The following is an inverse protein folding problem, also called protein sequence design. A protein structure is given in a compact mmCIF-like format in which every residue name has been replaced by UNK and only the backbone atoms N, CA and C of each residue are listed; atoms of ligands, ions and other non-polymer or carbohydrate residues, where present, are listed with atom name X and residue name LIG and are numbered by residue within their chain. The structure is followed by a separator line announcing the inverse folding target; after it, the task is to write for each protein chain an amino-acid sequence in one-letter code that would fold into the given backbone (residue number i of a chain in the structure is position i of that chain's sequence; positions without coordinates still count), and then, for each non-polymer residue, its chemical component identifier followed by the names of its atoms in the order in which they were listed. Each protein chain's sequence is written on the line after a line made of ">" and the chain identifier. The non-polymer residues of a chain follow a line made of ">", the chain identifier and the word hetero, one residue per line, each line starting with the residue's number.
data_IF_124830281181
#
_entry.id   IF_124830281181
#
_cell.length_a   1.000
_cell.length_b   1.000
_cell.length_c   1.000
_cell.angle_alpha   90.00
_cell.angle_beta   90.00
_cell.angle_gamma   90.00
#
_symmetry.space_group_name_H-M   'P 1'
#
loop_
_entity.id
_entity.type
_entity.pdbx_description
1 polymer ?
#
# COMPACT_ATOMS: atom_id res chain seq x y z
N UNK A 1 -10.02 27.84 -47.20
CA UNK A 1 -10.09 28.18 -45.54
C UNK A 1 -10.33 26.11 -44.91
N UNK A 2 -8.91 25.66 -44.48
CA UNK A 2 -8.96 24.41 -44.35
C UNK A 2 -8.73 25.05 -42.65
N UNK A 3 -9.31 24.55 -42.13
CA UNK A 3 -9.54 24.22 -40.47
C UNK A 3 -8.81 23.21 -40.15
N UNK A 4 -7.70 23.58 -39.78
CA UNK A 4 -6.56 22.86 -39.20
C UNK A 4 -7.08 22.54 -37.80
N UNK A 5 -7.87 21.26 -37.28
CA UNK A 5 -8.42 21.05 -36.01
C UNK A 5 -7.00 20.47 -35.23
N UNK A 6 -6.04 21.22 -34.76
CA UNK A 6 -5.26 20.49 -33.93
C UNK A 6 -5.64 19.80 -32.91
N UNK A 7 -5.86 18.51 -33.21
CA UNK A 7 -5.87 17.50 -32.17
C UNK A 7 -4.30 17.52 -31.72
N UNK A 8 -3.89 18.26 -30.83
CA UNK A 8 -3.23 17.68 -29.87
C UNK A 8 -2.97 16.46 -29.48
N UNK A 9 -2.43 15.67 -30.30
CA UNK A 9 -1.80 14.43 -30.03
C UNK A 9 -1.58 14.20 -28.57
N UNK A 10 -1.77 13.52 -27.72
CA UNK A 10 -1.16 13.15 -26.62
C UNK A 10 0.04 12.27 -27.06
N UNK A 11 1.17 12.67 -27.96
CA UNK A 11 2.16 12.75 -28.43
C UNK A 11 3.41 12.42 -27.34
N UNK A 12 3.20 11.37 -26.28
CA UNK A 12 4.06 11.12 -25.47
C UNK A 12 3.45 9.42 -24.59
N UNK A 13 2.57 8.32 -25.34
CA UNK A 13 2.80 7.53 -24.52
C UNK A 13 3.97 6.63 -24.87
N UNK A 14 4.70 6.61 -23.51
CA UNK A 14 5.88 5.63 -23.10
C UNK A 14 5.20 4.15 -23.53
N UNK A 15 6.13 3.34 -23.85
CA UNK A 15 5.60 2.09 -24.39
C UNK A 15 5.21 1.28 -23.73
N UNK A 16 3.95 0.87 -23.69
CA UNK A 16 3.48 0.05 -22.33
C UNK A 16 3.93 -0.95 -21.89
N UNK A 17 3.92 -1.86 -20.90
CA UNK A 17 4.14 -3.18 -20.49
C UNK A 17 3.35 -3.80 -20.15
N UNK A 18 2.51 -4.81 -21.50
CA UNK A 18 1.64 -6.04 -21.37
C UNK A 18 2.28 -6.86 -20.07
N UNK A 19 3.21 -7.36 -20.54
CA UNK A 19 3.61 -8.22 -19.43
C UNK A 19 3.47 -7.70 -17.61
N UNK A 20 4.16 -7.03 -17.58
CA UNK A 20 3.63 -6.14 -16.33
C UNK A 20 2.58 -5.68 -15.46
N UNK A 21 1.55 -5.34 -16.49
CA UNK A 21 0.29 -5.81 -16.37
C UNK A 21 -0.36 -6.87 -16.00
N UNK A 22 -0.23 -7.87 -16.81
CA UNK A 22 -0.35 -9.43 -16.50
C UNK A 22 0.05 -10.09 -15.17
N UNK A 23 1.33 -9.44 -15.01
CA UNK A 23 2.00 -10.19 -13.45
C UNK A 23 1.51 -9.44 -12.53
N UNK A 24 0.89 -8.17 -12.96
CA UNK A 24 0.27 -7.39 -11.62
C UNK A 24 -1.65 -8.22 -11.25
N UNK A 25 -2.23 -8.87 -12.45
CA UNK A 25 -3.25 -9.65 -12.27
C UNK A 25 -2.51 -10.69 -11.59
N UNK A 26 -1.97 -11.71 -11.55
CA UNK A 26 -1.07 -12.76 -11.37
C UNK A 26 -1.18 -12.24 -9.57
N UNK A 27 -0.38 -11.41 -9.30
CA UNK A 27 0.02 -10.82 -7.74
C UNK A 27 -1.15 -10.38 -7.07
N UNK A 28 -2.14 -9.77 -7.66
CA UNK A 28 -3.38 -9.63 -7.27
C UNK A 28 -4.23 -10.79 -6.59
N UNK A 29 -4.37 -11.85 -7.68
CA UNK A 29 -4.76 -13.13 -7.60
C UNK A 29 -4.26 -13.88 -6.31
N UNK A 30 -3.06 -13.68 -6.24
CA UNK A 30 -2.45 -14.71 -5.06
C UNK A 30 -2.44 -13.54 -3.44
N UNK A 31 -2.87 -12.40 -3.65
CA UNK A 31 -3.06 -11.10 -2.52
C UNK A 31 -4.23 -12.05 -2.24
N UNK A 32 -5.40 -11.70 -3.01
CA UNK A 32 -7.03 -12.59 -2.50
C UNK A 32 -6.63 -14.05 -2.13
N UNK A 33 -5.89 -14.77 -2.93
CA UNK A 33 -5.90 -16.44 -1.89
C UNK A 33 -5.18 -16.22 -0.81
N UNK A 34 -4.46 -15.36 -0.43
CA UNK A 34 -3.86 -15.46 0.74
C UNK A 34 -4.94 -15.14 2.07
N UNK A 35 -5.68 -14.05 1.42
CA UNK A 35 -6.53 -13.38 2.58
C UNK A 35 -7.76 -14.55 2.62
N UNK A 36 -7.81 -15.62 1.83
CA UNK A 36 -8.97 -16.43 1.64
C UNK A 36 -8.69 -17.50 2.95
N UNK A 37 -6.89 -18.51 2.71
CA UNK A 37 -6.84 -18.82 3.52
C UNK A 37 -6.35 -18.42 4.63
N UNK A 38 -5.96 -16.58 4.85
CA UNK A 38 -5.71 -16.24 6.41
C UNK A 38 -7.04 -16.73 7.17
N UNK A 39 -8.36 -16.59 6.92
CA UNK A 39 -9.56 -16.52 7.30
C UNK A 39 -9.79 -17.86 7.87
N UNK A 40 -9.15 -18.94 7.77
CA UNK A 40 -9.24 -20.38 7.81
C UNK A 40 -8.09 -20.61 9.19
N UNK A 41 -6.20 -20.19 8.72
CA UNK A 41 -5.67 -20.40 9.62
C UNK A 41 -5.61 -19.83 11.12
N UNK A 42 -5.05 -20.97 12.49
CA UNK A 42 -5.24 -20.16 13.48
C UNK A 42 -3.70 -19.33 13.89
N UNK A 43 -2.40 -19.56 12.94
CA UNK A 43 -1.69 -18.88 13.07
C UNK A 43 -0.91 -18.60 11.57
N UNK A 44 -0.49 -17.43 11.45
CA UNK A 44 0.65 -17.49 10.14
C UNK A 44 1.36 -18.68 9.60
N UNK A 45 2.01 -19.72 10.51
CA UNK A 45 2.32 -20.33 10.28
C UNK A 45 2.02 -21.77 9.65
N UNK A 46 0.39 -21.33 10.38
CA UNK A 46 -0.51 -23.22 10.12
C UNK A 46 -0.92 -22.32 8.76
N UNK A 47 -0.90 -21.92 8.13
CA UNK A 47 -1.34 -21.25 6.40
C UNK A 47 -1.32 -21.78 5.69
N UNK A 48 -1.76 -22.77 4.90
CA UNK A 48 -1.18 -23.52 3.94
C UNK A 48 -0.60 -22.38 2.64
N UNK A 49 -0.98 -21.24 2.17
CA UNK A 49 -0.57 -20.42 1.11
C UNK A 49 -0.14 -19.08 2.35
N UNK A 50 0.93 -19.39 3.17
CA UNK A 50 2.30 -18.11 3.73
C UNK A 50 2.51 -17.11 3.07
N UNK A 51 3.11 -17.64 1.98
CA UNK A 51 3.70 -16.51 1.75
C UNK A 51 3.18 -15.90 0.22
N UNK A 52 2.01 -15.70 0.21
CA UNK A 52 1.20 -14.55 -0.71
C UNK A 52 1.71 -13.55 -0.15
N UNK A 53 1.92 -12.64 0.78
CA UNK A 53 2.60 -11.36 1.11
C UNK A 53 3.56 -11.22 0.20
N UNK A 54 4.68 -11.40 -0.23
CA UNK A 54 5.61 -11.73 -1.52
C UNK A 54 5.18 -10.74 -2.56
N UNK A 55 3.35 -11.36 -2.74
CA UNK A 55 3.04 -10.01 -4.11
C UNK A 55 2.74 -8.93 -3.42
N UNK A 56 2.85 -8.35 -2.48
CA UNK A 56 2.77 -6.71 -1.92
C UNK A 56 4.17 -6.57 -2.23
N UNK A 57 5.06 -6.95 -1.77
CA UNK A 57 6.34 -6.89 -2.11
C UNK A 57 6.71 -6.44 -3.56
N UNK A 58 6.49 -7.58 -4.61
CA UNK A 58 6.31 -7.21 -6.08
C UNK A 58 5.57 -5.93 -5.90
N UNK A 59 4.40 -5.21 -5.91
CA UNK A 59 3.61 -4.35 -5.73
C UNK A 59 4.52 -2.77 -5.79
N UNK A 60 5.43 -3.25 -4.35
CA UNK A 60 6.12 -2.02 -4.34
C UNK A 60 7.03 -1.83 -5.51
N UNK A 61 8.04 -2.53 -5.43
CA UNK A 61 8.97 -2.61 -6.80
C UNK A 61 8.19 -2.19 -8.28
N UNK A 62 7.15 -2.73 -8.30
CA UNK A 62 6.78 -2.15 -9.71
C UNK A 62 5.99 -1.00 -9.44
N UNK A 63 5.78 -0.45 -8.70
CA UNK A 63 4.88 1.02 -8.19
C UNK A 63 6.63 1.68 -8.08
N UNK A 64 7.43 1.88 -7.67
CA UNK A 64 8.54 2.15 -7.93
C UNK A 64 9.15 2.31 -9.08
N UNK A 65 9.11 1.32 -10.15
CA UNK A 65 9.18 1.02 -10.94
C UNK A 65 8.75 1.95 -12.12
N UNK A 66 7.47 1.85 -12.22
CA UNK A 66 6.22 2.40 -12.88
C UNK A 66 6.40 4.19 -12.05
N UNK A 67 6.68 4.68 -11.39
CA UNK A 67 6.59 5.93 -11.00
C UNK A 67 8.29 6.59 -11.55
N UNK A 68 9.32 5.92 -11.47
CA UNK A 68 9.86 6.40 -11.86
C UNK A 68 9.87 6.25 -13.22
N UNK A 69 9.45 5.38 -14.10
CA UNK A 69 9.16 5.55 -16.05
C UNK A 69 8.46 6.56 -16.45
N UNK A 70 6.87 7.06 -15.75
CA UNK A 70 6.44 7.40 -15.87
C UNK A 70 6.35 8.79 -15.53
N UNK A 71 7.49 9.51 -14.39
CA UNK A 71 7.50 11.07 -14.43
C UNK A 71 8.92 11.25 -14.56
N UNK A 72 10.28 10.59 -14.31
CA UNK A 72 11.16 11.18 -14.44
C UNK A 72 11.69 12.10 -15.16
N UNK A 73 11.51 11.77 -16.74
CA UNK A 73 11.54 13.13 -17.53
C UNK A 73 10.96 13.97 -17.66
N UNK A 74 9.32 13.95 -17.05
CA UNK A 74 8.48 14.92 -16.91
C UNK A 74 9.14 16.19 -15.78
N UNK A 75 9.67 15.46 -14.88
CA UNK A 75 10.26 16.35 -14.10
C UNK A 75 11.06 17.53 -14.28
N UNK A 76 11.59 16.94 -15.34
CA UNK A 76 12.42 17.84 -16.21
C UNK A 76 12.28 18.62 -17.16
N UNK A 77 11.15 18.89 -17.02
CA UNK A 77 9.95 19.65 -18.56
C UNK A 77 8.50 20.40 -17.85
N UNK A 78 7.63 19.46 -17.64
CA UNK A 78 6.38 20.11 -17.00
C UNK A 78 5.85 19.58 -15.83
N UNK A 79 6.63 18.67 -15.25
CA UNK A 79 6.14 18.31 -13.67
C UNK A 79 6.66 18.94 -12.69
N UNK A 80 5.41 19.39 -11.61
CA UNK A 80 6.06 20.69 -10.67
C UNK A 80 5.08 19.35 -9.48
N UNK A 81 6.05 19.71 -8.27
CA UNK A 81 5.64 18.83 -7.11
C UNK A 81 4.15 18.93 -6.86
N UNK A 82 3.39 19.56 -7.01
CA UNK A 82 1.95 20.00 -6.87
C UNK A 82 0.67 18.92 -7.49
N UNK A 83 1.27 19.24 -8.75
CA UNK A 83 0.90 18.24 -9.99
C UNK A 83 1.08 16.72 -9.94
N UNK A 84 2.40 16.26 -9.27
CA UNK A 84 2.68 14.91 -8.99
C UNK A 84 2.04 14.45 -8.11
N UNK A 85 1.59 15.18 -6.98
CA UNK A 85 0.71 14.86 -6.29
C UNK A 85 -0.43 14.86 -5.84
N UNK A 86 -0.91 16.12 -6.37
CA UNK A 86 -2.34 15.66 -7.21
C UNK A 86 -3.06 14.34 -7.97
N UNK A 87 -1.98 13.82 -8.93
CA UNK A 87 -2.07 12.63 -9.60
C UNK A 87 -1.72 11.40 -9.21
N UNK A 88 -1.16 11.59 -8.11
CA UNK A 88 -1.33 10.37 -7.27
C UNK A 88 -2.48 10.11 -6.17
N UNK A 89 -2.87 11.21 -5.62
CA UNK A 89 -3.78 11.44 -4.79
C UNK A 89 -5.04 10.88 -5.50
N UNK A 90 -5.34 11.65 -7.00
CA UNK A 90 -6.84 10.56 -7.64
C UNK A 90 -6.53 9.86 -7.61
N UNK A 91 -5.08 8.79 -8.33
CA UNK A 91 -5.04 7.36 -8.49
C UNK A 91 -5.53 6.42 -7.10
N UNK A 92 -5.11 7.04 -6.10
CA UNK A 92 -4.49 5.75 -5.15
C UNK A 92 -5.73 6.39 -3.98
N UNK A 93 -6.31 7.39 -3.70
CA UNK A 93 -7.28 7.88 -2.87
C UNK A 93 -8.37 7.02 -2.62
N UNK A 94 -9.49 6.85 -4.24
CA UNK A 94 -10.40 6.19 -4.32
C UNK A 94 -10.64 5.08 -3.65
N UNK A 95 -9.39 4.50 -4.13
CA UNK A 95 -9.39 3.12 -3.20
C UNK A 95 -9.21 2.58 -1.36
N UNK A 96 -8.35 3.44 -1.17
CA UNK A 96 -8.88 4.08 -0.11
C UNK A 96 -10.06 4.13 0.82
N UNK A 97 -10.70 4.87 0.62
CA UNK A 97 -11.80 5.40 0.49
C UNK A 97 -13.03 4.12 0.49
N UNK A 98 -12.76 3.67 -0.58
CA UNK A 98 -13.94 2.55 -0.96
C UNK A 98 -13.40 1.41 0.04
N UNK A 99 -12.68 1.41 0.53
CA UNK A 99 -12.03 -0.12 0.97
C UNK A 99 -12.44 0.46 2.75
N UNK A 100 -12.11 1.53 2.85
CA UNK A 100 -12.75 2.00 4.34
C UNK A 100 -14.21 1.84 4.99
N UNK A 101 -15.17 2.48 3.85
CA UNK A 101 -16.35 2.62 3.58
C UNK A 101 -16.51 1.36 3.99
N UNK A 102 -16.44 0.02 2.81
CA UNK A 102 -17.10 -1.28 2.82
C UNK A 102 -16.34 -2.13 4.14
N UNK A 103 -15.22 -1.46 4.77
CA UNK A 103 -14.74 -1.95 5.80
C UNK A 103 -15.90 -2.08 7.20
N UNK A 104 -15.92 -0.16 6.99
CA UNK A 104 -16.91 -0.07 7.95
C UNK A 104 -18.45 -0.60 8.13
N UNK A 105 -18.52 -0.49 6.77
CA UNK A 105 -19.80 -1.25 6.69
C UNK A 105 -20.03 -3.08 7.15
N UNK A 106 -19.25 -3.54 6.77
CA UNK A 106 -19.27 -4.68 7.04
C UNK A 106 -18.51 -5.29 8.69
N UNK A 107 -17.96 -4.53 8.93
CA UNK A 107 -17.66 -4.47 10.57
C UNK A 107 -18.83 -3.95 11.70
N UNK A 108 -20.05 -3.03 10.89
CA UNK A 108 -21.24 -2.44 11.20
C UNK A 108 -22.13 -4.01 11.29
N UNK A 109 -22.23 -4.69 9.99
CA UNK A 109 -22.94 -6.12 9.86
C UNK A 109 -22.49 -7.52 10.94
N UNK A 110 -21.24 -7.24 11.21
CA UNK A 110 -21.01 -8.30 12.34
C UNK A 110 -20.92 -7.99 13.49
N UNK A 111 -21.68 -6.25 13.69
CA UNK A 111 -22.21 -6.44 14.68
C UNK A 111 -21.32 -5.58 15.98
N UNK A 112 -20.12 -5.31 15.48
CA UNK A 112 -19.57 -3.89 15.85
C UNK A 112 -18.55 -4.48 17.26
N UNK A 113 -18.13 -5.78 16.88
CA UNK A 113 -17.72 -6.90 18.17
C UNK A 113 -15.88 -6.63 18.03
N UNK A 114 -15.10 -6.59 19.15
CA UNK A 114 -13.69 -7.11 18.69
C UNK A 114 -13.45 -8.34 18.23
N UNK A 115 -12.14 -8.88 18.68
CA UNK A 115 -11.97 -10.51 18.34
C UNK A 115 -12.27 -10.98 19.90
N UNK A 116 -12.39 -10.34 20.73
CA UNK A 116 -12.77 -10.64 21.88
C UNK A 116 -14.07 -10.78 22.54
N UNK A 117 -15.30 -10.13 21.73
CA UNK A 117 -16.15 -10.25 21.75
C UNK A 117 -16.66 -8.88 22.79
N UNK A 118 -16.13 -7.77 22.90
CA UNK A 118 -16.32 -6.54 23.88
C UNK A 118 -17.05 -5.68 22.43
N UNK A 119 -18.00 -4.89 23.08
CA UNK A 119 -18.44 -4.60 22.14
C UNK A 119 -18.06 -2.65 21.99
N UNK A 120 -18.50 -2.73 20.25
CA UNK A 120 -17.39 -1.54 20.19
C UNK A 120 -18.70 -0.06 19.64
N UNK A 121 -18.58 1.31 20.54
CA UNK A 121 -19.64 2.09 20.35
C UNK A 121 -19.62 2.71 18.76
N UNK A 122 -20.49 3.07 18.49
CA UNK A 122 -20.43 3.61 17.01
C UNK A 122 -19.59 4.87 16.89
N UNK A 123 -19.41 5.30 17.55
CA UNK A 123 -18.27 6.73 18.10
C UNK A 123 -17.18 6.21 17.87
N UNK A 124 -16.73 5.31 18.13
CA UNK A 124 -15.46 4.75 17.99
C UNK A 124 -15.34 4.24 16.21
N UNK A 125 -16.40 3.43 15.94
CA UNK A 125 -16.52 3.22 14.36
C UNK A 125 -15.86 4.11 14.13
N UNK A 126 -16.87 5.34 13.88
CA UNK A 126 -17.03 6.85 12.83
C UNK A 126 -15.53 7.19 13.17
N UNK A 127 -14.89 7.14 14.51
CA UNK A 127 -13.54 7.57 14.46
C UNK A 127 -12.60 6.83 13.77
N UNK A 128 -12.45 5.59 13.82
CA UNK A 128 -11.61 4.50 13.41
C UNK A 128 -11.89 4.58 11.77
N UNK A 129 -13.15 4.80 10.85
CA UNK A 129 -13.37 5.17 9.59
C UNK A 129 -12.46 6.30 8.70
N UNK A 130 -12.60 7.32 10.33
CA UNK A 130 -12.11 8.77 9.96
C UNK A 130 -10.88 8.81 9.60
N UNK A 131 -9.92 8.13 10.40
CA UNK A 131 -8.63 8.01 10.08
C UNK A 131 -8.38 6.94 9.17
N UNK A 132 -9.07 6.49 9.01
CA UNK A 132 -8.92 5.49 7.84
C UNK A 132 -8.82 5.98 6.65
N UNK A 133 -9.50 6.92 6.53
CA UNK A 133 -10.14 7.83 5.35
C UNK A 133 -8.99 8.90 4.89
N UNK A 134 -8.07 9.17 6.00
CA UNK A 134 -6.87 9.83 5.90
C UNK A 134 -5.53 9.10 5.81
N UNK A 135 -5.58 7.61 5.78
CA UNK A 135 -4.61 6.98 5.71
C UNK A 135 -3.35 7.22 7.02
N UNK A 136 -4.54 7.90 8.42
CA UNK A 136 -4.03 7.92 9.88
C UNK A 136 -3.74 6.56 10.74
N UNK A 137 -3.00 5.83 10.94
CA UNK A 137 -2.69 4.64 11.76
C UNK A 137 -3.29 4.67 13.08
N UNK A 138 -4.75 3.69 13.30
CA UNK A 138 -4.72 3.74 14.63
C UNK A 138 -2.98 2.84 15.93
N UNK A 139 -3.55 3.54 16.97
CA UNK A 139 -2.64 3.60 17.63
C UNK A 139 -3.18 2.27 18.44
N UNK A 140 -2.36 1.31 18.85
CA UNK A 140 -2.57 -0.17 19.58
C UNK A 140 -3.14 0.26 20.88
N UNK A 141 -4.25 -0.31 21.00
CA UNK A 141 -5.02 0.07 22.84
C UNK A 141 -5.94 1.58 22.77
N UNK A 142 -5.62 2.45 21.90
CA UNK A 142 -6.50 2.99 21.78
C UNK A 142 -8.13 3.05 21.35
N UNK A 143 -9.06 4.13 21.14
CA UNK A 143 -11.04 3.43 21.14
C UNK A 143 -10.52 3.72 19.28
N UNK A 144 -9.65 4.04 18.83
CA UNK A 144 -9.81 3.63 17.24
C UNK A 144 -9.30 2.39 16.47
N UNK A 145 -8.60 1.34 17.73
CA UNK A 145 -8.40 0.26 17.63
C UNK A 145 -9.49 -0.48 17.89
N UNK A 146 -10.62 -0.91 16.94
CA UNK A 146 -11.60 -1.10 16.84
C UNK A 146 -12.03 -2.84 16.56
N UNK A 147 -11.09 -3.78 16.51
CA UNK A 147 -10.71 -4.74 16.48
C UNK A 147 -10.05 -5.55 17.94
N UNK A 148 -9.21 -4.85 18.28
CA UNK A 148 -8.44 -5.09 19.79
C UNK A 148 -6.84 -6.53 18.97
N UNK A 149 -7.07 -6.08 17.73
CA UNK A 149 -5.61 -7.12 17.34
C UNK A 149 -4.19 -6.52 17.00
N UNK A 150 -4.40 -4.89 17.07
CA UNK A 150 -3.14 -4.72 17.14
C UNK A 150 -3.24 -3.78 15.49
N UNK A 151 -4.30 -3.88 14.35
CA UNK A 151 -4.02 -3.43 13.15
C UNK A 151 -3.81 -2.39 13.02
N UNK A 152 -3.14 -1.28 11.83
CA UNK A 152 -2.84 -0.20 12.22
C UNK A 152 -4.03 0.80 11.33
N UNK A 153 -4.63 -0.46 10.56
CA UNK A 153 -6.09 0.20 9.82
C UNK A 153 -7.27 -1.31 10.15
N UNK A 154 -7.84 -1.20 10.87
CA UNK A 154 -8.87 -2.10 11.55
C UNK A 154 -10.03 -2.23 10.94
N UNK A 155 -10.53 -1.04 10.36
CA UNK A 155 -11.12 -1.40 9.19
C UNK A 155 -10.93 -1.83 7.98
N UNK A 156 -10.05 -1.68 7.33
CA UNK A 156 -9.61 -2.19 5.93
C UNK A 156 -7.55 -2.32 6.34
N UNK A 157 -7.89 -4.01 6.90
CA UNK A 157 -6.18 -3.91 6.91
C UNK A 157 -5.23 -3.51 5.77
N UNK A 158 -5.41 -4.11 4.45
CA UNK A 158 -4.67 -3.68 3.80
C UNK A 158 -4.11 -2.26 3.14
N UNK A 159 -4.83 -1.64 3.90
CA UNK A 159 -4.38 0.23 3.36
C UNK A 159 -3.16 0.20 4.66
N UNK A 160 -2.65 -0.77 5.19
CA UNK A 160 -0.73 -0.15 4.98
C UNK A 160 -0.14 -0.25 4.04
N UNK A 161 -0.34 -1.03 3.12
CA UNK A 161 0.35 -0.93 1.86
C UNK A 161 0.24 0.27 1.16
N UNK A 162 -0.90 0.77 1.04
CA UNK A 162 -0.92 2.06 0.25
C UNK A 162 -0.71 3.02 1.09
N UNK A 163 -0.72 2.51 2.61
CA UNK A 163 0.11 4.13 3.43
C UNK A 163 1.85 4.12 3.22
N UNK A 164 2.51 2.94 2.67
CA UNK A 164 3.67 3.01 2.49
C UNK A 164 3.79 3.64 1.66
N UNK A 165 3.16 3.04 0.40
CA UNK A 165 2.94 3.41 -1.16
C UNK A 165 3.09 4.81 -1.36
N UNK A 166 2.27 6.05 -0.79
CA UNK A 166 2.15 7.35 -0.13
C UNK A 166 3.62 7.86 -0.07
N UNK A 167 3.89 7.00 1.35
CA UNK A 167 5.60 7.23 2.09
C UNK A 167 6.58 7.36 0.68
N UNK A 168 6.65 6.48 0.10
CA UNK A 168 7.48 5.78 -1.41
C UNK A 168 7.33 6.89 -2.26
N UNK A 169 6.00 7.85 -2.69
CA UNK A 169 5.97 8.65 -3.79
C UNK A 169 6.35 9.77 -2.82
N UNK A 170 6.22 10.20 -1.46
CA UNK A 170 6.56 11.70 -1.01
C UNK A 170 8.29 11.20 -1.22
N UNK A 171 9.03 10.56 -0.63
CA UNK A 171 10.20 9.89 -0.49
C UNK A 171 11.07 10.04 -2.30
N UNK A 172 10.50 9.74 -2.84
CA UNK A 172 10.74 9.87 -4.51
C UNK A 172 10.41 11.27 -4.83
N UNK A 173 9.02 11.89 -4.75
CA UNK A 173 9.26 13.68 -5.29
C UNK A 173 10.37 14.55 -4.60
N UNK A 174 10.54 14.41 -3.36
CA UNK A 174 11.62 14.99 -2.54
C UNK A 174 12.69 15.14 -2.47
N UNK A 175 13.24 13.62 -2.68
CA UNK A 175 14.94 13.18 -2.42
C UNK A 175 15.15 11.57 -3.71
N UNK A 176 14.65 11.08 -3.76
CA UNK A 176 15.27 9.57 -4.68
C UNK A 176 15.30 10.20 -6.23
N UNK A 177 14.42 10.60 -6.67
CA UNK A 177 14.17 11.75 -8.11
C UNK A 177 15.45 12.24 -8.57
N UNK A 178 16.31 12.86 -7.19
CA UNK A 178 17.23 13.51 -7.75
C UNK A 178 18.86 12.90 -7.28
N UNK A 179 18.58 11.39 -7.09
CA UNK A 179 19.68 10.61 -6.86
C UNK A 179 20.26 10.08 -8.39
N UNK A 180 21.95 10.37 -8.27
CA UNK A 180 22.46 9.46 -9.21
C UNK A 180 22.29 7.75 -8.79
N UNK A 181 22.13 7.39 -10.21
CA UNK A 181 22.65 5.72 -10.66
C UNK A 181 23.24 5.04 -9.55
N UNK A 182 24.53 5.60 -9.29
CA UNK A 182 25.28 5.45 -8.00
C UNK A 182 24.74 5.46 -6.54
N UNK A 183 24.32 6.59 -6.35
CA UNK A 183 23.64 7.05 -5.16
C UNK A 183 22.38 5.90 -4.88
N UNK A 184 21.59 5.32 -5.84
CA UNK A 184 20.54 4.45 -5.55
C UNK A 184 21.11 3.41 -5.66
N UNK A 185 22.03 3.04 -6.08
CA UNK A 185 22.42 1.48 -6.15
C UNK A 185 23.38 1.48 -4.80
N UNK A 186 23.94 2.64 -4.02
CA UNK A 186 24.53 2.43 -3.03
C UNK A 186 23.34 2.15 -1.74
N UNK A 187 22.15 3.53 -2.24
CA UNK A 187 21.35 2.66 -1.37
C UNK A 187 20.13 1.52 -0.90
N UNK A 188 19.81 0.78 -2.19
CA UNK A 188 19.44 -0.23 -2.39
C UNK A 188 20.44 -1.46 -1.57
N UNK A 189 21.96 -1.29 -1.78
CA UNK A 189 22.63 -2.11 -1.15
C UNK A 189 22.95 -2.38 0.62
N UNK A 190 22.40 -0.95 0.66
CA UNK A 190 22.42 -0.84 1.88
C UNK A 190 21.09 -1.42 2.32
N UNK A 191 19.92 -0.90 1.95
CA UNK A 191 18.83 -1.74 2.36
C UNK A 191 18.22 -3.34 2.05
N UNK A 192 18.98 -3.23 1.52
CA UNK A 192 19.08 -5.21 0.94
C UNK A 192 19.74 -5.84 2.39
N UNK A 193 21.46 -4.95 2.79
CA UNK A 193 21.87 -5.19 4.53
C UNK A 193 21.04 -5.12 4.90
N UNK A 194 20.44 -3.89 5.35
CA UNK A 194 19.93 -3.98 6.50
C UNK A 194 18.69 -4.80 6.99
N UNK A 195 17.80 -5.19 5.64
CA UNK A 195 17.03 -5.96 5.42
C UNK A 195 17.43 -7.67 5.80
N UNK A 196 18.48 -7.91 5.66
CA UNK A 196 19.29 -9.54 6.18
C UNK A 196 19.48 -9.44 7.47
N UNK A 197 19.86 -8.30 7.73
CA UNK A 197 21.06 -8.06 9.24
C UNK A 197 19.28 -7.76 10.15
N UNK A 198 18.26 -7.54 10.11
CA UNK A 198 17.41 -7.30 10.66
C UNK A 198 16.35 -9.28 10.56
N UNK A 199 16.74 -9.72 9.02
CA UNK A 199 16.18 -11.21 9.20
C UNK A 199 16.79 -12.00 10.12
N UNK A 200 17.90 -11.56 9.86
CA UNK A 200 19.16 -12.77 10.96
C UNK A 200 18.64 -12.40 12.30
N UNK A 201 18.64 -11.01 12.84
CA UNK A 201 18.91 -10.74 14.10
C UNK A 201 17.25 -11.21 14.57
N UNK A 202 16.39 -11.51 14.09
CA UNK A 202 14.90 -11.55 14.34
C UNK A 202 14.81 -13.28 13.95
N UNK A 203 15.47 -13.96 13.61
CA UNK A 203 15.10 -15.16 12.78
C UNK A 203 15.53 -15.81 14.42
N UNK A 204 16.15 -15.62 15.79
CA UNK A 204 16.11 -16.37 16.92
C UNK A 204 14.32 -15.53 18.03
N UNK A 205 14.02 -14.62 17.16
CA UNK A 205 12.82 -14.04 17.71
C UNK A 205 11.48 -14.21 17.23
N UNK A 206 11.32 -14.76 16.57
CA UNK A 206 10.06 -15.19 15.97
C UNK A 206 9.10 -15.57 16.36
N UNK A 207 9.13 -15.63 17.83
CA UNK A 207 7.87 -15.95 18.51
C UNK A 207 7.57 -14.75 19.24
N UNK A 208 7.97 -14.24 19.27
CA UNK A 208 7.30 -12.13 19.63
C UNK A 208 6.91 -11.23 19.10
N UNK A 209 7.45 -11.45 17.95
CA UNK A 209 6.72 -10.17 16.94
C UNK A 209 5.41 -10.54 16.45
N UNK A 210 4.72 -10.64 16.92
CA UNK A 210 2.85 -10.98 16.23
C UNK A 210 3.29 -9.80 15.41
N UNK A 211 3.47 -10.32 14.23
CA UNK A 211 3.14 -9.44 13.35
C UNK A 211 1.61 -10.04 12.55
N UNK A 212 1.25 -9.49 12.95
CA UNK A 212 -0.64 -9.22 12.49
C UNK A 212 -0.95 -8.79 11.14
#
# INVERSE_FOLDING_TARGET
>A
MQNISSSAAFADSKPHYELLDGLRGIAALLVIWYHIFEGFATSPIDQRFNHGYLAVDFFFILSGFVVGYAYDDRWKTTMNTKDFFKRRLIRLHPMVILGAVLGAITFCIQGCEKWDGTQVSISMVMLALLLNLFLIPAVPGSGSEVRGNGEMYPLNGPSWSLFFEYIGNILYALFIRRFSTKQLTVLVILAAIGLASFAVCNLSGYGHLGVG
#
